data_IF_725889454033
#
_entry.id   IF_725889454033
#
_cell.length_a   1.000
_cell.length_b   1.000
_cell.length_c   1.000
_cell.angle_alpha   90.00
_cell.angle_beta   90.00
_cell.angle_gamma   90.00
#
_symmetry.space_group_name_H-M   'P 1'
#
loop_
_entity.id
_entity.type
_entity.pdbx_description
1 polymer ?
#
# COMPACT_ATOMS: atom_id res chain seq x y z
N UNK A 1 5.62 7.62 14.91
CA UNK A 1 5.23 6.88 13.54
C UNK A 1 6.22 6.62 13.49
N UNK A 2 6.40 4.90 12.78
CA UNK A 2 7.46 4.32 12.74
C UNK A 2 7.66 3.94 11.26
N UNK A 3 9.37 4.30 10.96
CA UNK A 3 9.00 3.53 9.70
C UNK A 3 8.79 2.17 9.12
N UNK A 4 8.55 1.80 7.82
CA UNK A 4 7.91 0.64 7.65
C UNK A 4 7.82 0.72 6.03
N UNK A 5 8.57 -1.17 6.00
CA UNK A 5 8.15 -1.38 4.31
C UNK A 5 7.53 -2.17 4.45
N UNK A 6 6.61 -2.63 3.00
CA UNK A 6 6.02 -3.69 2.97
C UNK A 6 6.59 -4.13 0.97
N UNK A 7 6.64 -5.79 0.73
CA UNK A 7 6.70 -5.68 -0.73
C UNK A 7 5.51 -7.02 -0.70
N UNK A 8 5.35 -7.32 -2.09
CA UNK A 8 4.31 -8.43 -2.39
C UNK A 8 3.08 -7.93 -2.36
N UNK A 9 2.56 -6.31 -2.07
CA UNK A 9 1.40 -6.18 -1.70
C UNK A 9 0.23 -5.93 -2.79
N UNK A 10 -0.64 -6.42 -2.91
CA UNK A 10 -1.49 -6.35 -3.85
C UNK A 10 -2.57 -5.45 -4.02
N UNK A 11 -2.70 -4.31 -4.83
CA UNK A 11 -4.09 -3.56 -4.55
C UNK A 11 -5.55 -4.55 -4.62
N UNK A 12 -6.45 -3.77 -3.62
CA UNK A 12 -7.99 -4.32 -3.41
C UNK A 12 -8.80 -3.92 -3.53
N UNK A 13 -8.61 -2.23 -2.72
CA UNK A 13 -10.15 -0.72 -3.23
C UNK A 13 -9.50 0.21 -2.69
N UNK A 14 -9.96 1.27 -3.77
CA UNK A 14 -9.65 2.81 -3.38
C UNK A 14 -11.02 3.89 -2.60
N UNK A 15 -11.02 4.46 -2.04
CA UNK A 15 -12.06 5.45 -1.71
C UNK A 15 -10.85 7.10 -1.90
N UNK A 16 -11.36 7.50 -2.57
CA UNK A 16 -11.54 9.36 -2.67
C UNK A 16 -11.54 10.13 -1.89
N UNK A 17 -11.00 11.09 -1.56
CA UNK A 17 -11.18 12.08 -0.69
C UNK A 17 -10.30 13.30 -1.08
N UNK A 18 -11.16 14.28 -0.63
CA UNK A 18 -10.75 15.82 -0.90
C UNK A 18 -8.98 15.65 -0.70
N UNK A 19 -9.05 15.36 0.71
CA UNK A 19 -7.45 15.68 1.38
C UNK A 19 -6.40 14.28 0.94
N UNK A 20 -6.87 13.35 0.20
CA UNK A 20 -6.15 11.66 0.54
C UNK A 20 -7.08 11.20 -0.46
N UNK A 21 -5.93 9.94 -1.12
CA UNK A 21 -6.32 8.61 -1.31
C UNK A 21 -6.15 7.60 -0.64
N UNK A 22 -7.11 7.23 -0.14
CA UNK A 22 -7.50 5.61 0.66
C UNK A 22 -7.12 4.19 0.06
N UNK A 23 -5.64 3.86 0.20
CA UNK A 23 -5.83 2.13 -0.46
C UNK A 23 -5.84 1.37 0.39
N UNK A 24 -6.80 0.12 0.22
CA UNK A 24 -7.11 -1.17 0.78
C UNK A 24 -5.92 -2.40 -0.11
N UNK A 25 -4.61 -2.48 0.19
CA UNK A 25 -3.45 -3.62 0.09
C UNK A 25 -3.65 -4.85 0.90
N UNK A 26 -3.01 -5.99 0.38
CA UNK A 26 -3.33 -7.29 0.97
C UNK A 26 -1.80 -7.65 0.51
N UNK A 27 -1.44 -8.56 1.58
CA UNK A 27 0.25 -9.14 1.89
C UNK A 27 -0.10 -10.23 1.43
N UNK A 28 0.30 -10.74 0.21
CA UNK A 28 0.03 -12.05 -0.22
C UNK A 28 0.81 -13.16 0.70
N UNK A 29 1.62 -13.05 1.58
CA UNK A 29 2.59 -13.83 2.25
C UNK A 29 1.48 -13.89 3.52
N UNK A 30 1.02 -12.65 4.20
CA UNK A 30 0.78 -12.83 5.61
C UNK A 30 -0.83 -13.04 5.38
N UNK A 31 -1.16 -12.64 4.18
CA UNK A 31 -3.05 -12.30 4.28
C UNK A 31 -3.55 -10.98 4.59
N UNK A 32 -2.57 -10.43 5.41
CA UNK A 32 -2.67 -9.31 6.39
C UNK A 32 -3.51 -7.91 5.53
N UNK A 33 -4.21 -7.35 5.61
CA UNK A 33 -4.59 -6.09 4.83
C UNK A 33 -4.13 -5.02 5.54
N UNK A 34 -3.56 -4.23 4.72
CA UNK A 34 -3.27 -2.47 5.08
C UNK A 34 -4.16 -1.33 4.40
N UNK A 35 -4.30 -1.20 5.28
CA UNK A 35 -4.96 0.53 4.45
C UNK A 35 -3.73 2.04 4.91
N UNK A 36 -3.27 2.03 3.08
CA UNK A 36 -2.43 3.45 2.43
C UNK A 36 -2.93 4.68 2.99
N UNK A 37 -2.50 5.52 3.06
CA UNK A 37 -3.16 7.04 2.99
C UNK A 37 -1.91 7.58 2.12
N UNK A 38 -2.50 7.91 1.01
CA UNK A 38 -1.62 8.35 0.03
C UNK A 38 -1.98 10.41 -0.18
N UNK A 39 -1.80 11.05 0.77
CA UNK A 39 -1.40 12.46 1.19
C UNK A 39 -1.61 13.27 0.01
N UNK A 40 -0.76 13.15 -1.06
CA UNK A 40 -0.35 13.66 -2.35
C UNK A 40 -1.05 13.09 -3.64
N UNK A 41 -1.84 12.42 -3.77
CA UNK A 41 -2.56 12.03 -4.55
C UNK A 41 -2.01 11.31 -6.06
N UNK A 42 -0.65 10.92 -5.42
CA UNK A 42 0.49 10.65 -6.44
C UNK A 42 0.20 9.32 -7.13
N UNK A 43 -0.13 8.58 -6.09
CA UNK A 43 -0.34 6.90 -6.04
C UNK A 43 -1.24 6.26 -7.62
N UNK A 44 -0.78 5.47 -8.66
CA UNK A 44 -1.73 5.15 -9.20
C UNK A 44 -1.56 3.38 -8.84
N UNK A 45 -2.40 2.41 -8.85
CA UNK A 45 -2.07 0.93 -8.46
C UNK A 45 -3.41 0.53 -9.56
N UNK A 46 -2.30 -0.40 -9.46
CA UNK A 46 -3.45 -1.85 -10.81
C UNK A 46 -3.83 -2.72 -10.14
N UNK A 47 -4.72 -3.30 -10.00
CA UNK A 47 -5.25 -4.47 -9.70
C UNK A 47 -4.63 -5.31 -10.32
N UNK A 48 -3.97 -6.66 -9.59
CA UNK A 48 -3.02 -8.02 -10.03
C UNK A 48 -1.98 -7.44 -9.98
N UNK A 49 -1.35 -6.35 -10.06
CA UNK A 49 0.41 -6.25 -9.66
C UNK A 49 0.65 -5.76 -8.33
N UNK A 50 1.61 -6.66 -7.79
CA UNK A 50 2.27 -6.31 -6.95
C UNK A 50 3.31 -5.50 -6.60
N UNK A 51 2.81 -4.55 -5.49
CA UNK A 51 3.63 -3.51 -4.97
C UNK A 51 4.55 -3.89 -3.93
N UNK A 52 5.75 -2.67 -3.90
CA UNK A 52 6.75 -2.20 -2.85
C UNK A 52 5.90 -1.17 -2.47
N UNK A 53 6.14 -0.76 -0.61
CA UNK A 53 5.30 0.38 -0.37
C UNK A 53 6.37 0.96 0.82
N UNK A 54 6.61 1.95 1.44
CA UNK A 54 7.39 2.22 2.36
C UNK A 54 6.72 3.33 2.64
N UNK A 55 6.77 3.68 3.94
CA UNK A 55 6.65 5.49 4.64
C UNK A 55 6.51 4.96 6.00
N UNK A 56 5.29 5.58 6.87
CA UNK A 56 5.35 5.82 8.08
C UNK A 56 4.05 4.98 8.94
N UNK A 57 4.16 4.16 9.45
CA UNK A 57 3.44 3.45 10.32
C UNK A 57 2.72 4.24 12.31
N UNK A 58 1.38 5.09 11.49
CA UNK A 58 1.04 5.22 13.34
C UNK A 58 0.90 3.55 13.88
N UNK A 59 1.06 4.11 15.20
CA UNK A 59 0.02 2.89 16.44
C UNK A 59 -1.24 2.82 16.83
N UNK A 60 -2.14 3.93 16.25
CA UNK A 60 -3.87 4.43 16.85
C UNK A 60 -3.94 3.01 16.23
N UNK A 61 -4.25 1.98 17.51
CA UNK A 61 -5.23 0.84 17.69
C UNK A 61 -5.37 0.15 16.12
N UNK A 62 -4.76 0.47 15.29
CA UNK A 62 -4.60 0.55 14.15
C UNK A 62 -3.72 0.58 13.00
N UNK A 63 -3.09 -0.12 12.38
CA UNK A 63 -1.88 -0.05 10.98
C UNK A 63 -2.29 0.80 10.22
N UNK A 64 -1.46 2.11 10.05
CA UNK A 64 -1.53 3.16 8.85
C UNK A 64 -0.60 3.40 8.49
N UNK A 65 -0.45 3.34 6.90
CA UNK A 65 0.59 3.29 5.93
C UNK A 65 0.68 4.58 5.52
N UNK A 66 1.15 5.64 5.86
CA UNK A 66 1.57 6.86 4.88
C UNK A 66 2.54 6.51 3.61
N UNK A 67 2.06 6.63 2.69
CA UNK A 67 2.63 6.16 1.81
C UNK A 67 3.36 7.79 1.48
N UNK A 68 4.26 7.16 0.93
CA UNK A 68 6.07 7.88 0.64
C UNK A 68 6.50 7.31 -0.86
N UNK A 69 6.49 6.21 -0.96
CA UNK A 69 7.46 5.29 -2.06
C UNK A 69 6.31 4.31 -2.54
N UNK A 70 6.12 4.34 -3.56
CA UNK A 70 5.24 2.87 -4.08
C UNK A 70 6.49 2.45 -5.46
N UNK A 71 6.72 1.51 -5.54
CA UNK A 71 7.33 0.91 -6.42
C UNK A 71 6.85 -0.27 -7.25
N UNK A 72 6.79 -0.84 -8.07
CA UNK A 72 5.80 -2.37 -8.82
C UNK A 72 7.06 -3.35 -8.21
N UNK A 73 6.53 -4.10 -7.96
CA UNK A 73 7.82 -5.20 -7.07
C UNK A 73 7.46 -6.31 -8.49
N UNK A 74 8.33 -5.99 -9.31
CA UNK A 74 8.91 -7.35 -9.93
C UNK A 74 9.28 -8.53 -9.86
N UNK A 75 9.90 -8.54 -8.55
CA UNK A 75 10.51 -9.89 -8.39
C UNK A 75 8.97 -11.14 -7.66
N UNK A 76 8.06 -10.05 -7.26
CA UNK A 76 7.01 -10.98 -6.55
C UNK A 76 5.91 -11.08 -7.94
N UNK A 77 6.17 -10.97 -9.10
CA UNK A 77 5.35 -10.65 -10.40
C UNK A 77 4.63 -12.02 -10.70
N UNK A 78 3.80 -11.89 -11.14
CA UNK A 78 2.96 -13.31 -11.49
C UNK A 78 3.41 -13.54 -12.56
N UNK A 79 4.47 -14.94 -12.81
CA UNK A 79 4.78 -15.49 -14.25
C UNK A 79 3.54 -16.03 -14.67
N UNK A 80 2.74 -15.01 -15.94
CA UNK A 80 2.01 -15.53 -16.95
C UNK A 80 3.01 -17.04 -17.61
#
# INVERSE_FOLDING_TARGET
MFNFSANNLIFVSKSQHDKCNIFILKDRDTNRCYKVYDFLKSAILETGKPYCISGKVNSADKLYLVLEIVKEDKKNAVKI
#
